data_IF_797129300156
#
_entry.id   IF_797129300156
#
_cell.length_a   1.000
_cell.length_b   1.000
_cell.length_c   1.000
_cell.angle_alpha   90.00
_cell.angle_beta   90.00
_cell.angle_gamma   90.00
#
_symmetry.space_group_name_H-M   'P 1'
#
loop_
_entity.id
_entity.type
_entity.pdbx_description
1 polymer ?
#
# COMPACT_ATOMS: atom_id res chain seq x y z
N UNK A 1 80.53 18.23 -20.82
CA UNK A 1 80.16 18.47 -19.58
C UNK A 1 78.89 19.01 -19.98
N UNK A 2 78.03 17.97 -19.54
CA UNK A 2 76.47 18.40 -19.99
C UNK A 2 75.80 18.11 -18.35
N UNK A 3 75.08 18.51 -17.69
CA UNK A 3 74.01 18.88 -16.95
C UNK A 3 73.07 17.88 -17.07
N UNK A 4 72.18 17.04 -15.99
CA UNK A 4 71.03 16.39 -16.24
C UNK A 4 70.44 17.43 -15.47
N UNK A 5 69.18 17.68 -15.84
CA UNK A 5 67.73 18.52 -15.36
C UNK A 5 66.83 17.66 -14.68
N UNK A 6 67.13 17.84 -13.31
CA UNK A 6 66.28 17.42 -11.99
C UNK A 6 65.13 17.93 -11.92
N UNK A 7 64.60 19.21 -12.98
CA UNK A 7 63.58 20.01 -12.72
C UNK A 7 62.10 19.25 -12.83
N UNK A 8 61.94 18.60 -13.52
CA UNK A 8 60.80 17.86 -13.86
C UNK A 8 59.74 16.79 -13.13
N UNK A 9 61.49 15.89 -12.46
CA UNK A 9 60.48 14.53 -11.90
C UNK A 9 59.52 15.43 -10.62
N UNK A 10 59.97 16.63 -10.00
CA UNK A 10 59.72 17.23 -8.46
C UNK A 10 58.11 17.90 -8.93
N UNK A 11 57.98 18.40 -10.14
CA UNK A 11 57.13 19.01 -10.67
C UNK A 11 55.57 17.78 -11.21
N UNK A 12 55.41 16.43 -11.85
CA UNK A 12 54.66 15.24 -11.83
C UNK A 12 54.78 15.10 -10.60
N UNK A 13 55.41 14.76 -9.91
CA UNK A 13 55.18 14.16 -8.28
C UNK A 13 54.09 15.19 -7.47
N UNK A 14 54.40 16.54 -7.71
CA UNK A 14 53.78 17.49 -7.30
C UNK A 14 51.90 17.54 -7.58
N UNK A 15 52.09 17.05 -9.18
CA UNK A 15 51.15 17.02 -10.14
C UNK A 15 49.91 15.82 -9.40
N UNK A 16 50.62 14.49 -9.78
CA UNK A 16 49.94 13.66 -8.81
C UNK A 16 49.37 13.70 -7.21
N UNK A 17 50.30 13.99 -6.35
CA UNK A 17 49.83 14.75 -5.10
C UNK A 17 48.15 15.53 -4.98
N UNK A 18 48.14 16.09 -6.05
CA UNK A 18 47.00 17.41 -6.23
C UNK A 18 45.57 16.60 -6.75
N UNK A 19 46.32 15.21 -7.85
CA UNK A 19 45.24 14.63 -8.47
C UNK A 19 44.83 13.49 -7.28
N UNK A 20 45.59 13.12 -6.61
CA UNK A 20 44.67 11.84 -5.03
C UNK A 20 44.47 12.55 -4.35
N UNK A 21 44.61 13.80 -3.63
CA UNK A 21 43.95 14.59 -2.66
C UNK A 21 42.51 15.47 -3.44
N UNK A 22 42.58 15.30 -5.18
CA UNK A 22 40.90 15.47 -5.65
C UNK A 22 39.79 14.12 -5.65
N UNK A 23 40.87 13.09 -5.62
CA UNK A 23 40.07 11.87 -5.75
C UNK A 23 39.59 11.52 -4.39
N UNK A 24 40.34 11.26 -2.94
CA UNK A 24 40.21 12.01 -1.74
C UNK A 24 39.12 12.39 -1.39
N UNK A 25 38.93 13.52 -2.03
CA UNK A 25 37.93 14.58 -1.87
C UNK A 25 36.12 13.96 -2.44
N UNK A 26 36.55 13.92 -3.51
CA UNK A 26 35.52 12.79 -4.37
C UNK A 26 34.79 11.83 -3.61
N UNK A 27 35.67 11.16 -3.40
CA UNK A 27 35.44 9.68 -2.20
C UNK A 27 34.59 9.96 -1.19
N UNK A 28 35.52 11.25 -0.93
CA UNK A 28 34.63 11.41 1.02
C UNK A 28 32.82 11.69 0.66
N UNK A 29 33.01 13.48 -0.77
CA UNK A 29 31.78 13.96 -0.55
C UNK A 29 30.89 12.50 -1.49
N UNK A 30 30.94 11.27 -1.85
CA UNK A 30 29.65 10.49 -2.50
C UNK A 30 30.00 9.57 -1.14
N UNK A 31 30.89 9.10 -0.33
CA UNK A 31 30.51 8.76 0.75
C UNK A 31 29.58 9.41 1.80
N UNK A 32 29.85 10.56 1.88
CA UNK A 32 28.97 11.41 2.75
C UNK A 32 27.60 11.47 2.23
N UNK A 33 27.20 11.66 1.30
CA UNK A 33 26.01 11.85 0.20
C UNK A 33 25.30 10.53 0.63
N UNK A 34 26.05 9.17 0.32
CA UNK A 34 25.61 7.86 0.59
C UNK A 34 24.95 7.78 1.66
N UNK A 35 25.98 8.03 3.04
CA UNK A 35 25.61 8.01 4.51
C UNK A 35 24.37 8.20 4.80
N UNK A 36 24.45 9.82 4.45
CA UNK A 36 23.02 10.93 4.36
C UNK A 36 22.12 9.99 3.58
N UNK A 37 22.05 9.69 2.66
CA UNK A 37 20.65 9.01 2.08
C UNK A 37 20.06 7.62 1.96
N UNK A 38 21.55 6.58 3.42
CA UNK A 38 20.92 5.87 4.05
C UNK A 38 20.38 6.19 5.66
N UNK A 39 21.03 6.82 5.89
CA UNK A 39 20.13 7.44 7.42
C UNK A 39 19.04 8.07 7.19
N UNK A 40 18.70 8.82 5.90
CA UNK A 40 17.22 9.15 6.02
C UNK A 40 16.25 7.89 5.32
N UNK A 41 17.31 7.26 4.70
CA UNK A 41 16.00 5.92 4.31
C UNK A 41 15.48 5.18 5.76
N UNK A 42 16.27 5.10 6.58
CA UNK A 42 16.39 4.10 7.66
C UNK A 42 15.42 4.85 8.85
N UNK A 43 15.56 5.91 9.05
CA UNK A 43 14.43 7.04 9.72
C UNK A 43 13.24 7.18 9.34
N UNK A 44 12.55 6.65 7.90
CA UNK A 44 11.48 7.08 7.39
C UNK A 44 11.07 5.66 7.98
N UNK A 45 11.09 4.67 7.20
CA UNK A 45 10.85 3.16 7.51
C UNK A 45 10.70 3.10 8.77
N UNK A 46 11.15 3.41 10.14
CA UNK A 46 10.88 2.83 11.82
C UNK A 46 9.82 4.12 12.13
N UNK A 47 9.54 4.92 11.25
CA UNK A 47 8.47 6.14 11.47
C UNK A 47 7.17 5.68 10.70
N UNK A 48 7.03 5.23 9.72
CA UNK A 48 6.06 4.39 8.66
C UNK A 48 5.60 3.33 9.52
N UNK A 49 6.68 2.13 10.47
CA UNK A 49 6.36 1.15 10.97
C UNK A 49 5.78 1.20 12.49
N UNK A 50 6.14 2.14 12.68
CA UNK A 50 5.87 2.55 14.67
C UNK A 50 4.05 2.93 14.23
N UNK A 51 4.10 4.10 13.19
CA UNK A 51 2.59 4.75 12.78
C UNK A 51 1.58 3.07 11.83
N UNK A 52 2.03 2.15 11.67
CA UNK A 52 1.30 1.14 11.32
C UNK A 52 0.91 0.86 12.37
N UNK A 53 1.84 0.21 13.18
CA UNK A 53 1.48 -0.71 14.61
C UNK A 53 0.66 -0.04 15.25
N UNK A 54 0.49 1.70 15.50
CA UNK A 54 -0.31 2.44 16.63
C UNK A 54 -1.72 2.27 15.55
N UNK A 55 -1.65 2.02 14.34
CA UNK A 55 -2.95 1.94 13.96
C UNK A 55 -3.73 0.59 14.10
N UNK A 56 -2.77 -0.50 13.90
CA UNK A 56 -3.26 -1.80 14.36
C UNK A 56 -3.53 -2.00 15.42
N UNK A 57 -3.02 -1.75 16.35
CA UNK A 57 -3.61 -1.73 18.17
C UNK A 57 -4.53 -1.16 18.26
N UNK A 58 -4.71 0.40 17.76
CA UNK A 58 -5.65 1.17 17.92
C UNK A 58 -7.54 0.43 17.81
N UNK A 59 -7.22 -0.41 16.09
CA UNK A 59 -8.21 -0.82 15.39
C UNK A 59 -8.38 -2.55 16.08
N UNK A 60 -7.77 -2.71 17.08
CA UNK A 60 -7.86 -4.10 17.57
C UNK A 60 -8.81 -4.36 18.64
N UNK A 61 -10.03 -4.86 18.09
CA UNK A 61 -10.98 -5.71 19.21
C UNK A 61 -11.01 -6.70 19.98
N UNK A 62 -9.84 -6.94 20.37
CA UNK A 62 -9.22 -8.21 21.29
C UNK A 62 -10.07 -8.06 22.30
N UNK A 63 -9.84 -6.71 22.87
CA UNK A 63 -10.49 -6.96 24.41
C UNK A 63 -12.02 -7.08 24.57
N UNK A 64 -12.71 -6.56 23.40
CA UNK A 64 -14.05 -6.81 23.22
C UNK A 64 -14.22 -8.16 23.40
N UNK A 65 -13.61 -8.59 23.18
CA UNK A 65 -13.50 -10.70 22.74
C UNK A 65 -14.11 -11.04 24.40
N UNK A 66 -12.64 -10.51 25.28
CA UNK A 66 -12.95 -10.80 26.53
C UNK A 66 -14.12 -10.54 27.47
N UNK A 67 -15.00 -9.72 26.80
CA UNK A 67 -15.96 -9.33 27.52
C UNK A 67 -17.49 -9.57 27.02
N UNK A 68 -17.26 -10.90 25.61
CA UNK A 68 -18.29 -11.25 24.57
C UNK A 68 -17.72 -12.67 24.10
N UNK A 69 -18.16 -13.56 25.29
CA UNK A 69 -17.88 -14.87 24.75
C UNK A 69 -18.22 -15.32 23.32
N UNK A 70 -19.61 -15.12 23.45
CA UNK A 70 -20.60 -15.30 22.42
C UNK A 70 -20.29 -14.86 20.76
N UNK A 71 -19.38 -14.15 21.14
CA UNK A 71 -18.36 -13.12 19.55
C UNK A 71 -17.33 -14.27 19.18
N UNK A 72 -16.71 -14.70 20.52
CA UNK A 72 -15.52 -15.69 19.92
C UNK A 72 -15.75 -16.76 19.55
N UNK A 73 -17.16 -17.56 19.49
CA UNK A 73 -17.43 -18.69 18.87
C UNK A 73 -18.54 -18.57 17.31
N UNK A 74 -18.94 -17.01 17.19
CA UNK A 74 -19.07 -16.56 16.07
C UNK A 74 -17.90 -16.36 15.28
N UNK A 75 -16.83 -15.85 15.87
CA UNK A 75 -15.42 -15.33 15.32
C UNK A 75 -14.53 -16.22 14.74
N UNK A 76 -14.83 -17.59 15.73
CA UNK A 76 -13.97 -18.59 14.76
C UNK A 76 -14.42 -19.48 13.54
N UNK A 77 -15.81 -19.18 12.97
CA UNK A 77 -16.35 -19.25 11.92
C UNK A 77 -15.02 -18.16 10.99
N UNK A 78 -14.64 -18.70 9.91
CA UNK A 78 -13.90 -18.07 8.79
C UNK A 78 -14.70 -16.96 8.61
N UNK A 79 -14.83 -15.52 9.51
CA UNK A 79 -15.16 -14.56 9.19
C UNK A 79 -14.63 -14.22 7.95
N UNK A 80 -15.39 -14.34 6.70
CA UNK A 80 -15.21 -13.73 5.21
C UNK A 80 -14.43 -11.91 6.21
N UNK A 81 -13.70 -11.69 5.66
CA UNK A 81 -13.22 -10.00 5.19
C UNK A 81 -14.52 -9.71 5.05
N UNK A 82 -15.10 -9.19 5.77
CA UNK A 82 -16.36 -8.23 5.02
C UNK A 82 -16.12 -7.55 4.31
N UNK A 83 -15.75 -7.98 3.35
CA UNK A 83 -15.43 -7.00 1.87
C UNK A 83 -13.84 -6.17 2.55
N UNK A 84 -12.74 -6.45 2.56
CA UNK A 84 -11.57 -5.23 2.09
C UNK A 84 -11.81 -4.31 0.81
N UNK A 85 -12.41 -4.22 0.47
CA UNK A 85 -13.86 -3.54 -0.82
C UNK A 85 -14.48 -2.32 -0.45
N UNK A 86 -14.83 -2.05 0.90
CA UNK A 86 -15.72 -1.26 1.83
C UNK A 86 -15.25 -0.18 1.70
N UNK A 87 -14.29 0.18 0.48
CA UNK A 87 -13.89 1.96 -0.17
C UNK A 87 -15.43 2.22 -0.67
N UNK A 88 -15.80 3.31 0.09
CA UNK A 88 -17.16 3.93 -0.40
C UNK A 88 -16.34 5.11 -1.28
N UNK A 89 -16.82 5.23 -2.24
CA UNK A 89 -16.73 5.96 -3.61
C UNK A 89 -18.03 6.48 -3.74
N UNK A 90 -17.87 7.92 -4.42
CA UNK A 90 -19.22 8.38 -4.63
C UNK A 90 -20.29 7.58 -5.40
N UNK A 91 -19.77 6.70 -6.50
CA UNK A 91 -21.03 6.09 -7.06
C UNK A 91 -21.70 4.77 -6.18
N UNK A 92 -20.51 4.09 -5.33
CA UNK A 92 -21.09 3.43 -4.23
C UNK A 92 -21.46 4.08 -2.94
N UNK A 93 -21.75 5.05 -2.97
CA UNK A 93 -21.83 5.73 -1.78
C UNK A 93 -23.53 6.88 -1.95
N UNK A 94 -23.48 6.66 -3.44
CA UNK A 94 -25.24 7.23 -3.79
C UNK A 94 -26.32 5.72 -4.18
N UNK A 95 -25.17 4.62 -4.60
CA UNK A 95 -26.13 3.34 -4.55
C UNK A 95 -26.49 2.92 -3.25
N UNK A 96 -25.74 2.81 -2.04
CA UNK A 96 -25.62 2.11 -1.00
C UNK A 96 -27.01 3.06 0.13
N UNK A 97 -27.15 4.66 -1.01
CA UNK A 97 -28.39 5.45 0.05
C UNK A 97 -29.49 5.22 -0.18
N UNK A 98 -29.45 4.61 -2.51
CA UNK A 98 -30.75 4.41 -2.67
C UNK A 98 -31.60 3.46 -2.01
N UNK A 99 -30.65 2.09 -1.98
CA UNK A 99 -30.56 0.35 -1.38
C UNK A 99 -31.47 1.03 0.31
N UNK A 100 -30.46 1.84 1.11
CA UNK A 100 -30.89 1.30 2.32
C UNK A 100 -32.36 2.99 2.43
N UNK A 101 -32.51 3.58 1.44
CA UNK A 101 -33.89 4.39 1.15
C UNK A 101 -35.09 3.18 0.75
N UNK A 102 -34.93 2.29 0.32
CA UNK A 102 -36.05 1.37 -0.19
C UNK A 102 -36.29 0.36 0.53
N UNK A 103 -34.89 -0.07 1.74
CA UNK A 103 -35.33 -0.85 3.25
C UNK A 103 -36.04 0.07 4.38
N UNK A 104 -36.02 1.30 4.18
CA UNK A 104 -36.25 1.99 4.90
C UNK A 104 -38.07 2.10 4.63
N UNK A 105 -38.23 2.42 3.02
CA UNK A 105 -39.44 2.51 3.16
C UNK A 105 -40.36 1.24 3.37
N UNK A 106 -39.89 -0.10 2.80
CA UNK A 106 -40.71 -0.85 3.23
C UNK A 106 -40.37 -1.01 4.58
N UNK A 107 -39.95 -0.92 5.81
CA UNK A 107 -40.23 -1.22 7.28
C UNK A 107 -40.93 -0.40 7.37
N UNK A 108 -41.18 0.79 6.55
CA UNK A 108 -42.25 2.08 7.14
C UNK A 108 -43.90 1.67 6.23
N UNK A 109 -43.67 0.73 5.53
CA UNK A 109 -44.95 -0.04 5.14
C UNK A 109 -45.15 -1.43 5.90
N UNK A 110 -45.03 -1.91 7.08
CA UNK A 110 -44.47 -3.09 7.20
C UNK A 110 -45.61 -2.57 8.41
N UNK A 111 -47.05 -2.89 8.54
CA UNK A 111 -48.10 -2.72 9.79
C UNK A 111 -46.79 -3.08 11.56
N UNK A 112 -46.08 -4.24 10.96
CA UNK A 112 -46.07 -4.60 12.88
C UNK A 112 -45.22 -3.65 13.25
N UNK A 113 -44.60 -2.72 12.39
CA UNK A 113 -43.75 -1.30 12.87
C UNK A 113 -45.09 -0.53 13.83
N UNK A 114 -45.96 -0.47 13.38
CA UNK A 114 -46.78 0.23 13.38
C UNK A 114 -47.15 0.02 15.40
N UNK A 115 -48.07 -1.51 14.78
CA UNK A 115 -48.60 -2.21 16.07
C UNK A 115 -47.90 -2.66 17.67
N UNK A 116 -46.82 -3.15 16.88
CA UNK A 116 -45.54 -3.23 18.08
C UNK A 116 -44.06 -3.12 17.92
N UNK A 117 -43.36 -2.17 17.48
CA UNK A 117 -42.26 -1.64 17.03
C UNK A 117 -41.15 -2.24 17.82
N UNK A 118 -41.29 -2.64 19.04
CA UNK A 118 -40.60 -3.81 19.39
C UNK A 118 -39.77 -4.86 19.24
N UNK A 119 -40.85 -5.64 19.11
CA UNK A 119 -41.30 -6.61 18.60
C UNK A 119 -40.52 -6.97 16.83
N UNK A 120 -41.37 -5.81 15.94
CA UNK A 120 -41.09 -5.36 14.91
C UNK A 120 -38.89 -5.69 14.51
N UNK A 121 -38.63 -4.74 15.59
CA UNK A 121 -37.62 -4.67 15.44
C UNK A 121 -36.65 -5.59 15.78
N UNK A 122 -36.63 -6.50 16.77
CA UNK A 122 -36.55 -7.68 17.09
C UNK A 122 -36.19 -8.60 16.01
N UNK A 123 -37.41 -9.01 15.35
CA UNK A 123 -37.48 -10.09 14.40
C UNK A 123 -36.93 -9.17 13.28
N UNK A 124 -37.05 -8.04 12.81
CA UNK A 124 -36.09 -7.71 11.68
C UNK A 124 -34.56 -7.59 11.65
N UNK A 125 -33.87 -7.40 13.38
CA UNK A 125 -32.97 -7.69 13.30
C UNK A 125 -32.20 -8.71 13.26
N UNK A 126 -33.13 -10.13 13.58
CA UNK A 126 -32.73 -11.42 13.72
C UNK A 126 -32.56 -11.93 12.05
N UNK A 127 -33.51 -11.57 11.31
CA UNK A 127 -33.88 -11.79 9.99
C UNK A 127 -32.97 -11.57 9.32
N UNK A 128 -32.14 -9.95 9.21
CA UNK A 128 -31.34 -9.57 8.51
C UNK A 128 -29.78 -9.81 9.29
N UNK A 129 -29.75 -10.48 10.33
CA UNK A 129 -28.53 -10.90 10.62
C UNK A 129 -27.39 -12.23 9.35
N UNK A 130 -26.30 -12.05 9.12
CA UNK A 130 -25.88 -12.67 8.58
C UNK A 130 -25.47 -14.06 8.84
N UNK A 131 -26.26 -15.09 8.36
CA UNK A 131 -25.78 -16.30 9.12
C UNK A 131 -24.32 -17.14 8.45
N UNK A 132 -24.20 -17.34 9.85
CA UNK A 132 -23.00 -18.14 9.92
C UNK A 132 -22.83 -19.14 8.61
N UNK A 133 -21.50 -18.89 8.07
CA UNK A 133 -21.51 -19.67 7.22
C UNK A 133 -20.98 -20.87 7.54
N UNK A 134 -21.52 -21.80 8.00
CA UNK A 134 -20.61 -23.31 8.25
C UNK A 134 -20.65 -23.75 6.74
N UNK A 135 -18.94 -24.11 6.68
CA UNK A 135 -18.58 -24.11 5.63
C UNK A 135 -18.56 -25.97 5.19
N UNK A 136 -19.43 -26.62 4.70
CA UNK A 136 -19.14 -27.49 3.81
C UNK A 136 -18.27 -27.35 2.79
N UNK A 137 -17.58 -27.92 2.58
CA UNK A 137 -15.92 -27.76 1.80
C UNK A 137 -16.20 -28.30 0.41
N UNK A 138 -16.62 -26.97 -0.59
CA UNK A 138 -16.64 -27.38 -2.02
C UNK A 138 -15.42 -26.65 -2.76
N UNK A 139 -15.36 -27.72 -3.51
CA UNK A 139 -13.80 -27.51 -3.94
C UNK A 139 -13.55 -26.20 -4.79
N UNK A 140 -12.13 -25.62 -4.20
CA UNK A 140 -11.43 -24.74 -4.87
C UNK A 140 -11.35 -24.72 -6.55
N UNK A 141 -12.38 -23.79 -7.39
CA UNK A 141 -12.18 -23.91 -8.79
C UNK A 141 -10.69 -23.10 -9.29
N UNK A 142 -9.69 -23.88 -10.20
CA UNK A 142 -8.54 -23.91 -10.18
C UNK A 142 -8.39 -22.22 -11.22
N UNK A 143 -7.32 -21.50 -10.74
CA UNK A 143 -7.50 -20.27 -11.32
C UNK A 143 -6.62 -20.28 -12.85
N UNK A 144 -7.08 -19.88 -13.81
CA UNK A 144 -6.85 -19.62 -15.16
C UNK A 144 -5.20 -18.86 -14.73
N UNK A 145 -3.72 -19.10 -14.90
CA UNK A 145 -2.72 -18.21 -15.33
C UNK A 145 -2.82 -17.82 -16.79
N UNK A 146 -3.43 -16.67 -17.45
CA UNK A 146 -2.76 -16.45 -18.39
C UNK A 146 -2.49 -14.94 -18.62
N UNK A 147 -1.09 -14.47 -17.79
CA UNK A 147 -0.52 -13.43 -18.09
C UNK A 147 -0.09 -12.60 -19.39
N UNK A 148 -1.04 -11.36 -18.98
CA UNK A 148 -1.09 -10.69 -20.06
C UNK A 148 0.47 -9.75 -20.22
N UNK A 149 1.08 -10.70 -21.16
CA UNK A 149 2.55 -9.62 -21.68
C UNK A 149 1.94 -8.53 -22.43
N UNK A 150 2.24 -7.58 -21.21
CA UNK A 150 2.52 -6.19 -21.69
C UNK A 150 3.34 -5.85 -22.88
N UNK A 151 3.05 -5.85 -23.99
CA UNK A 151 4.61 -5.92 -25.10
C UNK A 151 4.85 -3.97 -24.93
N UNK A 152 5.93 -3.85 -24.52
CA UNK A 152 6.36 -2.13 -24.94
C UNK A 152 6.47 -1.95 -26.40
N UNK A 153 5.97 -1.12 -26.85
CA UNK A 153 6.02 -0.85 -28.49
C UNK A 153 6.63 0.13 -27.96
N UNK A 154 8.22 -0.03 -28.84
CA UNK A 154 8.79 1.43 -28.92
C UNK A 154 8.31 1.86 -30.27
N UNK A 155 8.51 3.23 -29.77
CA UNK A 155 8.19 4.14 -30.50
C UNK A 155 9.21 4.47 -31.41
N UNK A 156 9.61 3.74 -32.76
CA UNK A 156 10.37 4.12 -33.92
C UNK A 156 9.75 5.86 -33.72
N UNK A 157 10.83 6.31 -33.65
CA UNK A 157 10.91 8.16 -34.45
C UNK A 157 11.88 8.03 -35.67
N UNK A 158 10.73 8.50 -36.84
CA UNK A 158 10.74 8.41 -38.04
C UNK A 158 10.64 9.98 -38.26
N UNK A 159 11.72 10.84 -38.56
CA UNK A 159 11.87 12.15 -38.69
C UNK A 159 13.54 12.65 -38.86
N UNK A 160 13.69 12.49 -40.18
CA UNK A 160 15.00 12.93 -41.18
C UNK A 160 14.88 14.53 -40.91
N UNK A 161 15.80 15.24 -40.28
CA UNK A 161 16.26 16.26 -40.43
C UNK A 161 17.64 16.51 -40.65
N UNK A 162 18.47 16.26 -41.32
CA UNK A 162 19.68 16.84 -42.07
C UNK A 162 19.98 18.21 -42.36
N UNK A 163 21.52 18.95 -41.35
CA UNK A 163 21.91 19.85 -41.17
C UNK A 163 23.57 19.90 -40.82
N UNK A 164 24.20 19.57 -42.13
CA UNK A 164 25.48 19.39 -41.27
C UNK A 164 25.81 20.88 -42.27
N UNK A 165 26.47 21.48 -41.48
CA UNK A 165 27.37 22.96 -41.98
C UNK A 165 28.40 22.61 -41.74
N UNK A 166 29.76 22.69 -41.79
CA UNK A 166 30.88 22.98 -41.93
C UNK A 166 31.53 22.06 -41.84
#
# INVERSE_FOLDING_TARGET
MGKPNARSDASESKLHLKFDKKELFYAKVKYSAASLAAQKSIAKKSKQERRQEKKLKAYSLSSLLETLPELKEQLKAPLKPQEANFKLNCKNRQKLVLEEGKNLSEIFKNHSFQTNPLAAIHQHLRNKQPVPVVEEQQPKKKANVNGSRKRKMKKARAGVQSMDML
#
